data_IF_734936296729
#
_entry.id   IF_734936296729
#
_cell.length_a   1.000
_cell.length_b   1.000
_cell.length_c   1.000
_cell.angle_alpha   90.00
_cell.angle_beta   90.00
_cell.angle_gamma   90.00
#
_symmetry.space_group_name_H-M   'P 1'
#
loop_
_entity.id
_entity.type
_entity.pdbx_description
1 polymer ?
#
# COMPACT_ATOMS: atom_id res chain seq x y z
N UNK A 1 17.22 5.13 5.91
CA UNK A 1 16.16 4.75 5.85
C UNK A 1 15.58 5.18 5.82
N UNK A 2 13.61 4.96 4.80
CA UNK A 2 12.74 5.93 4.34
C UNK A 2 11.94 6.06 5.87
N UNK A 3 12.06 7.01 6.50
CA UNK A 3 10.98 7.21 7.89
C UNK A 3 9.97 7.57 7.12
N UNK A 4 9.03 7.15 6.06
CA UNK A 4 8.00 7.44 5.87
C UNK A 4 7.06 6.22 6.41
N UNK A 5 5.52 7.32 6.37
CA UNK A 5 4.83 6.43 6.66
C UNK A 5 3.45 5.80 5.86
N UNK A 6 3.51 4.28 4.89
CA UNK A 6 3.13 3.51 3.90
C UNK A 6 2.07 3.52 3.85
N UNK A 7 0.63 3.64 3.20
CA UNK A 7 -0.36 3.36 3.30
C UNK A 7 -1.21 2.66 2.27
N UNK A 8 -1.98 1.66 2.03
CA UNK A 8 -2.24 0.82 0.56
C UNK A 8 -3.74 0.88 0.70
N UNK A 9 -4.06 1.49 -0.44
CA UNK A 9 -5.57 1.47 -0.85
C UNK A 9 -5.98 0.47 -1.77
N UNK A 10 -7.10 -0.06 -1.53
CA UNK A 10 -7.86 -1.05 -2.54
C UNK A 10 -9.25 -0.48 -2.57
N UNK A 11 -9.77 -0.35 -3.75
CA UNK A 11 -10.94 -0.12 -3.98
C UNK A 11 -11.84 -1.11 -3.60
N UNK A 12 -12.96 -0.83 -2.78
CA UNK A 12 -14.24 -1.50 -2.48
C UNK A 12 -15.21 -1.86 -3.39
N UNK A 13 -15.33 -2.96 -3.99
CA UNK A 13 -15.89 -3.55 -5.13
C UNK A 13 -14.85 -4.33 -5.96
N UNK A 14 -13.19 -4.25 -5.65
CA UNK A 14 -12.97 -5.72 -6.41
C UNK A 14 -13.41 -6.58 -5.60
N UNK A 15 -14.38 -7.40 -5.42
CA UNK A 15 -14.92 -8.58 -5.39
C UNK A 15 -13.68 -9.44 -5.41
N UNK A 16 -12.53 -10.09 -4.72
CA UNK A 16 -11.54 -10.92 -5.32
C UNK A 16 -12.57 -11.98 -5.44
N UNK A 17 -13.15 -12.84 -6.38
CA UNK A 17 -13.13 -13.35 -6.81
C UNK A 17 -11.81 -14.55 -7.38
N UNK A 18 -11.67 -15.82 -7.44
CA UNK A 18 -10.13 -15.99 -8.02
C UNK A 18 -9.42 -15.59 -8.66
N UNK A 19 -10.00 -14.86 -9.74
CA UNK A 19 -9.42 -13.97 -10.93
C UNK A 19 -9.22 -13.00 -10.90
N UNK A 20 -9.97 -12.02 -9.59
CA UNK A 20 -10.13 -10.57 -9.58
C UNK A 20 -9.29 -10.12 -9.28
N UNK A 21 -8.09 -9.34 -10.02
CA UNK A 21 -7.15 -9.05 -9.33
C UNK A 21 -7.30 -7.71 -9.14
N UNK A 22 -6.95 -7.55 -7.70
CA UNK A 22 -7.52 -6.12 -6.82
C UNK A 22 -6.33 -5.21 -7.10
N UNK A 23 -6.48 -3.72 -7.63
CA UNK A 23 -6.12 -3.21 -7.84
C UNK A 23 -5.36 -2.11 -6.49
N UNK A 24 -4.36 -1.93 -6.19
CA UNK A 24 -3.37 -1.55 -5.33
C UNK A 24 -3.13 -0.47 -5.15
N UNK A 25 -3.51 0.79 -4.29
CA UNK A 25 -2.94 2.13 -4.51
C UNK A 25 -1.73 2.58 -3.38
N UNK A 26 -0.36 2.55 -3.85
CA UNK A 26 0.44 2.77 -2.41
C UNK A 26 0.41 4.01 -2.07
N UNK A 27 0.24 5.12 -1.31
CA UNK A 27 -0.01 6.21 -1.04
C UNK A 27 0.96 6.47 -0.01
N UNK A 28 2.28 7.33 0.31
CA UNK A 28 3.03 8.15 1.52
C UNK A 28 1.90 8.83 2.48
N UNK A 29 1.59 8.44 3.53
CA UNK A 29 0.91 9.15 4.82
C UNK A 29 2.26 10.25 5.32
N UNK A 30 1.71 11.82 4.96
CA UNK A 30 2.38 12.89 5.94
C UNK A 30 1.40 13.28 6.66
N UNK A 31 1.87 12.87 8.14
CA UNK A 31 0.28 13.84 9.29
C UNK A 31 1.65 15.08 8.97
N UNK A 32 0.16 16.09 9.35
CA UNK A 32 0.66 17.43 9.91
C UNK A 32 1.19 17.73 11.27
N UNK A 33 1.95 18.66 11.12
CA UNK A 33 2.55 19.27 12.72
C UNK A 33 1.79 19.13 13.42
N UNK A 34 0.36 19.14 13.47
CA UNK A 34 -0.85 18.88 14.31
C UNK A 34 -1.20 17.25 14.80
N UNK A 35 -0.90 16.87 13.80
CA UNK A 35 -1.10 15.37 14.15
C UNK A 35 -2.80 14.84 14.33
N UNK A 36 -3.81 16.11 13.44
CA UNK A 36 -5.05 16.22 13.64
C UNK A 36 -5.33 15.78 11.82
N UNK A 37 -4.49 15.93 11.20
CA UNK A 37 -4.65 15.48 9.70
C UNK A 37 -3.00 15.38 8.87
N UNK A 38 -3.44 15.19 7.94
CA UNK A 38 -1.99 14.98 7.21
C UNK A 38 -2.72 15.23 5.47
N UNK A 39 -1.90 14.95 4.63
CA UNK A 39 -1.73 14.37 2.82
C UNK A 39 -1.17 13.03 3.01
N UNK A 40 -1.66 12.40 2.11
CA UNK A 40 -1.01 11.22 1.28
C UNK A 40 -0.68 11.76 -0.17
N UNK A 41 0.39 11.45 -0.37
CA UNK A 41 1.02 12.03 -1.27
C UNK A 41 1.03 9.95 -2.43
N UNK A 42 0.93 10.33 -3.74
CA UNK A 42 1.60 9.03 -4.33
C UNK A 42 2.82 8.55 -3.98
N UNK A 43 3.50 7.67 -4.04
CA UNK A 43 4.83 6.88 -4.43
C UNK A 43 4.99 7.18 -5.92
N UNK A 44 6.15 8.11 -5.96
CA UNK A 44 7.00 8.31 -7.02
C UNK A 44 7.99 7.66 -7.47
N UNK A 45 8.89 6.93 -6.59
CA UNK A 45 10.01 6.46 -6.69
C UNK A 45 10.03 4.69 -6.91
N UNK A 46 10.63 4.53 -8.29
CA UNK A 46 11.21 2.83 -7.94
C UNK A 46 11.15 2.01 -7.21
N UNK A 47 12.47 2.56 -6.60
CA UNK A 47 13.17 1.70 -5.20
C UNK A 47 11.66 1.74 -4.03
N UNK A 48 10.77 2.93 -3.62
CA UNK A 48 9.63 2.65 -2.65
C UNK A 48 8.44 2.01 -3.26
N UNK A 49 8.41 1.63 -4.72
CA UNK A 49 7.47 0.72 -4.84
C UNK A 49 8.14 -0.74 -5.00
N UNK A 50 9.56 -0.83 -5.26
CA UNK A 50 10.33 -2.08 -5.22
C UNK A 50 10.01 -2.91 -3.50
N UNK A 51 9.78 -1.81 -2.85
CA UNK A 51 9.92 -2.30 -1.11
C UNK A 51 8.26 -2.41 -0.72
N UNK A 52 7.38 -1.72 -1.45
CA UNK A 52 6.05 -2.29 -1.26
C UNK A 52 5.55 -3.16 -1.86
N UNK A 53 6.12 -3.62 -3.31
CA UNK A 53 5.98 -4.83 -4.04
C UNK A 53 6.28 -5.84 -3.01
N UNK A 54 7.26 -6.14 -2.71
CA UNK A 54 8.51 -7.13 -1.74
C UNK A 54 7.34 -7.28 -0.46
N UNK A 55 6.72 -6.48 -0.07
CA UNK A 55 6.20 -6.69 1.62
C UNK A 55 4.86 -6.94 1.11
N UNK A 56 4.02 -6.49 0.15
CA UNK A 56 3.28 -7.12 -0.63
C UNK A 56 2.72 -8.21 -0.93
N UNK A 57 3.35 -8.68 -1.54
CA UNK A 57 3.68 -10.23 -2.18
C UNK A 57 3.91 -11.24 -1.23
N UNK A 58 5.23 -10.60 0.24
CA UNK A 58 5.46 -11.47 0.76
C UNK A 58 3.91 -11.94 1.49
N UNK A 59 2.95 -10.70 2.15
CA UNK A 59 1.58 -10.73 2.99
C UNK A 59 0.32 -11.04 2.40
N UNK A 60 0.94 -11.54 1.09
CA UNK A 60 -0.37 -11.86 0.26
C UNK A 60 -0.20 -13.41 -0.15
N UNK A 61 1.11 -13.78 -0.41
CA UNK A 61 1.02 -15.26 -0.29
C UNK A 61 1.35 -15.74 0.84
N UNK A 62 1.82 -15.49 2.31
CA UNK A 62 1.70 -15.79 3.05
C UNK A 62 -0.27 -16.31 3.91
N UNK A 63 -0.94 -15.15 3.13
CA UNK A 63 -2.77 -15.57 3.43
C UNK A 63 -2.93 -16.50 2.77
N UNK A 64 -2.42 -16.88 1.30
CA UNK A 64 -3.17 -17.92 0.71
C UNK A 64 -2.71 -19.34 0.74
N UNK A 65 -1.66 -19.90 2.12
CA UNK A 65 -1.29 -20.81 2.33
C UNK A 65 -2.15 -21.38 3.64
N UNK A 66 -3.03 -20.12 3.81
CA UNK A 66 -3.65 -20.67 5.07
C UNK A 66 -5.46 -21.15 5.27
#
# INVERSE_FOLDING_TARGET
GFEKEYVILAEEGAQADDDDLIELIPMINEPDESGEGGRFLPVETDEEWDMIEEVVNTKLDDDHEH
#
